data_IF_964999880716
#
_entry.id   IF_964999880716
#
_cell.length_a   1.000
_cell.length_b   1.000
_cell.length_c   1.000
_cell.angle_alpha   90.00
_cell.angle_beta   90.00
_cell.angle_gamma   90.00
#
_symmetry.space_group_name_H-M   'P 1'
#
loop_
_entity.id
_entity.type
_entity.pdbx_description
1 polymer ?
#
# COMPACT_ATOMS: atom_id res chain seq x y z
N UNK A 1 45.03 -42.40 -54.17
CA UNK A 1 45.71 -41.29 -54.40
C UNK A 1 45.13 -40.44 -52.95
N UNK A 2 45.40 -40.06 -52.10
CA UNK A 2 44.85 -39.70 -50.64
C UNK A 2 45.09 -38.34 -51.21
N UNK A 3 44.54 -37.49 -51.56
CA UNK A 3 44.44 -35.37 -51.56
C UNK A 3 44.33 -34.72 -50.12
N UNK A 4 45.24 -34.88 -49.59
CA UNK A 4 45.11 -33.79 -48.38
C UNK A 4 44.30 -32.47 -48.84
N UNK A 5 43.05 -32.60 -47.36
CA UNK A 5 42.65 -30.91 -47.52
C UNK A 5 43.08 -30.24 -47.13
N UNK A 6 44.01 -29.33 -47.50
CA UNK A 6 44.34 -28.25 -47.00
C UNK A 6 43.15 -27.03 -46.09
N UNK A 7 42.94 -27.85 -45.28
CA UNK A 7 42.22 -26.76 -44.10
C UNK A 7 42.76 -25.49 -44.17
N UNK A 8 42.08 -24.70 -44.26
CA UNK A 8 42.53 -23.30 -43.83
C UNK A 8 42.26 -22.87 -42.19
N UNK A 9 43.30 -23.12 -41.39
CA UNK A 9 42.90 -23.05 -39.73
C UNK A 9 42.28 -21.50 -39.72
N UNK A 10 42.50 -20.38 -40.55
CA UNK A 10 42.08 -19.13 -40.21
C UNK A 10 40.47 -19.36 -40.23
N UNK A 11 39.62 -20.22 -41.10
CA UNK A 11 38.68 -20.30 -41.55
C UNK A 11 37.36 -21.10 -40.51
N UNK A 12 38.87 -22.28 -39.86
CA UNK A 12 38.28 -22.45 -38.28
C UNK A 12 38.25 -22.03 -37.20
N UNK A 13 39.15 -21.25 -36.84
CA UNK A 13 39.49 -20.36 -35.71
C UNK A 13 38.30 -19.46 -35.77
N UNK A 14 37.72 -18.49 -37.05
CA UNK A 14 37.08 -18.15 -37.01
C UNK A 14 35.22 -18.36 -36.71
N UNK A 15 35.19 -19.56 -37.30
CA UNK A 15 34.03 -20.78 -37.11
C UNK A 15 33.44 -20.48 -35.53
N UNK A 16 34.68 -21.48 -34.71
CA UNK A 16 34.61 -21.46 -33.28
C UNK A 16 34.56 -20.29 -33.04
N UNK A 17 35.37 -19.21 -32.70
CA UNK A 17 35.12 -18.15 -32.13
C UNK A 17 33.24 -17.19 -31.53
N UNK A 18 32.77 -17.30 -33.66
CA UNK A 18 31.81 -17.16 -33.97
C UNK A 18 30.68 -17.84 -32.53
N UNK A 19 31.05 -19.43 -33.20
CA UNK A 19 29.94 -20.18 -32.06
C UNK A 19 30.45 -19.72 -30.55
N UNK A 20 31.17 -19.70 -30.19
CA UNK A 20 31.97 -19.23 -28.56
C UNK A 20 31.03 -18.07 -28.13
N UNK A 21 31.18 -16.65 -29.01
CA UNK A 21 30.55 -15.00 -28.81
C UNK A 21 28.86 -15.83 -28.88
N UNK A 22 28.32 -16.28 -30.01
CA UNK A 22 26.59 -16.97 -30.25
C UNK A 22 26.17 -17.69 -29.08
N UNK A 23 27.14 -18.70 -28.09
CA UNK A 23 27.07 -19.02 -26.80
C UNK A 23 27.04 -18.23 -26.14
N UNK A 24 27.65 -17.39 -25.71
CA UNK A 24 27.61 -16.11 -24.60
C UNK A 24 26.83 -15.37 -24.39
N UNK A 25 26.56 -15.15 -26.05
CA UNK A 25 25.36 -14.44 -25.93
C UNK A 25 23.91 -14.67 -25.78
N UNK A 26 23.83 -16.17 -25.90
CA UNK A 26 22.13 -16.38 -25.60
C UNK A 26 22.22 -17.27 -24.44
N UNK A 27 23.69 -17.76 -23.46
CA UNK A 27 23.65 -17.44 -22.26
C UNK A 27 23.41 -16.70 -21.66
N UNK A 28 23.71 -15.23 -22.28
CA UNK A 28 23.13 -13.99 -21.34
C UNK A 28 21.64 -13.61 -21.22
N UNK A 29 21.11 -13.93 -22.56
CA UNK A 29 19.82 -13.52 -23.00
C UNK A 29 18.69 -14.51 -21.96
N UNK A 30 19.22 -16.00 -22.09
CA UNK A 30 18.46 -16.46 -21.16
C UNK A 30 18.53 -16.22 -19.54
N UNK A 31 19.90 -15.87 -18.84
CA UNK A 31 19.56 -15.12 -17.82
C UNK A 31 18.92 -13.99 -17.65
N UNK A 32 19.06 -13.12 -18.66
CA UNK A 32 17.91 -11.89 -18.30
C UNK A 32 16.44 -11.48 -18.66
N UNK A 33 16.50 -12.75 -19.53
CA UNK A 33 14.74 -13.02 -20.09
C UNK A 33 14.03 -13.53 -19.37
N UNK A 34 15.06 -14.68 -18.42
CA UNK A 34 13.98 -15.45 -16.87
C UNK A 34 13.91 -14.71 -15.73
N UNK A 35 14.64 -13.90 -15.54
CA UNK A 35 14.40 -13.55 -14.64
C UNK A 35 13.71 -12.13 -14.78
N UNK A 36 12.28 -12.24 -13.86
CA UNK A 36 11.07 -11.60 -14.02
C UNK A 36 11.53 -10.14 -13.55
N UNK A 37 12.20 -9.01 -15.03
CA UNK A 37 11.81 -7.37 -14.48
C UNK A 37 10.78 -7.18 -14.89
N UNK A 38 10.10 -6.70 -13.40
CA UNK A 38 8.37 -5.47 -13.73
C UNK A 38 9.14 -4.50 -13.79
N UNK A 39 8.67 -3.97 -14.29
CA UNK A 39 9.19 -2.15 -14.32
C UNK A 39 8.82 -1.38 -12.87
N UNK A 40 9.71 -0.37 -12.29
CA UNK A 40 9.57 0.06 -11.16
C UNK A 40 8.31 0.54 -10.50
N UNK A 41 7.18 0.09 -10.11
CA UNK A 41 6.10 0.66 -9.61
C UNK A 41 4.61 0.25 -10.33
N UNK A 42 5.32 -0.96 -10.68
CA UNK A 42 3.75 -1.43 -11.43
C UNK A 42 3.33 -2.03 -10.78
N UNK A 43 2.06 -2.41 -10.41
CA UNK A 43 1.00 -3.31 -9.84
C UNK A 43 0.80 -4.54 -10.43
N UNK A 44 1.83 -5.73 -9.78
CA UNK A 44 1.70 -6.99 -10.29
C UNK A 44 0.70 -7.41 -9.85
N UNK A 45 -0.33 -7.41 -8.88
CA UNK A 45 -1.31 -8.13 -8.53
C UNK A 45 -0.74 -8.59 -7.39
N UNK A 46 -1.61 -9.43 -6.43
CA UNK A 46 -1.53 -9.86 -5.24
C UNK A 46 -0.12 -9.87 -4.44
N UNK A 47 0.10 -8.01 -4.07
CA UNK A 47 0.42 -7.46 -3.10
C UNK A 47 1.87 -7.95 -3.45
N UNK A 48 2.23 -7.17 -4.78
CA UNK A 48 3.54 -7.51 -5.13
C UNK A 48 4.03 -6.16 -5.66
N UNK A 49 5.07 -5.82 -5.79
CA UNK A 49 5.62 -4.61 -5.86
C UNK A 49 6.90 -4.51 -6.38
N UNK A 50 7.58 -4.18 -7.67
CA UNK A 50 8.53 -3.66 -8.62
C UNK A 50 9.78 -3.35 -7.71
N UNK A 51 10.61 -4.09 -6.88
CA UNK A 51 11.94 -2.43 -6.34
C UNK A 51 12.88 -2.05 -7.92
N UNK A 52 13.52 -0.82 -7.73
CA UNK A 52 14.43 -0.52 -8.47
C UNK A 52 15.85 -1.36 -9.34
N UNK A 53 15.73 -2.91 -8.63
CA UNK A 53 16.38 -3.65 -9.51
C UNK A 53 15.64 -4.46 -10.53
N UNK A 54 14.64 -4.14 -10.72
CA UNK A 54 13.15 -4.89 -11.52
C UNK A 54 13.34 -5.98 -10.75
N UNK A 55 12.87 -6.21 -9.48
CA UNK A 55 13.15 -7.48 -8.72
C UNK A 55 11.88 -7.44 -8.27
N UNK A 56 11.00 -8.44 -8.66
CA UNK A 56 9.68 -8.27 -7.77
C UNK A 56 9.17 -9.06 -6.51
N UNK A 57 9.26 -8.33 -5.89
CA UNK A 57 8.80 -8.16 -4.10
C UNK A 57 7.73 -8.70 -3.49
N UNK A 58 7.40 -9.52 -2.94
CA UNK A 58 6.49 -10.49 -2.93
C UNK A 58 6.15 -10.74 -1.09
N UNK A 59 5.25 -10.69 -0.04
CA UNK A 59 5.35 -11.04 1.62
C UNK A 59 5.96 -11.87 1.74
N UNK A 60 6.25 -13.23 0.45
CA UNK A 60 7.47 -14.22 1.25
C UNK A 60 8.93 -13.42 1.74
N UNK A 61 9.45 -12.61 1.43
CA UNK A 61 10.71 -12.18 1.76
C UNK A 61 10.77 -10.59 2.37
N UNK A 62 10.05 -10.15 2.82
CA UNK A 62 10.55 -9.31 4.41
C UNK A 62 11.11 -10.32 5.25
N UNK A 63 12.39 -10.17 5.52
CA UNK A 63 13.53 -10.82 6.34
C UNK A 63 12.55 -10.43 7.66
N UNK A 64 12.83 -11.31 8.48
CA UNK A 64 12.18 -11.28 10.24
C UNK A 64 13.20 -10.46 10.93
N UNK A 65 13.05 -8.97 10.86
CA UNK A 65 13.28 -8.03 12.06
C UNK A 65 11.98 -7.57 12.69
N UNK A 66 11.36 -7.68 14.11
CA UNK A 66 10.75 -7.37 14.99
C UNK A 66 10.18 -7.08 14.47
N UNK A 67 8.33 -8.00 14.67
CA UNK A 67 7.06 -7.15 15.58
C UNK A 67 6.03 -7.23 14.68
N UNK A 68 6.08 -7.34 13.17
CA UNK A 68 4.93 -7.18 12.21
C UNK A 68 4.11 -8.48 11.97
N UNK A 69 4.30 -8.87 12.87
CA UNK A 69 3.46 -10.44 12.46
C UNK A 69 1.87 -10.55 12.64
N UNK A 70 1.13 -9.97 12.75
CA UNK A 70 -0.30 -9.76 13.03
C UNK A 70 -1.08 -8.66 11.74
N UNK A 71 -0.24 -7.75 11.13
CA UNK A 71 -0.82 -6.98 9.82
C UNK A 71 -1.22 -8.12 8.82
N UNK A 72 -1.94 -7.97 7.98
CA UNK A 72 -2.63 -8.56 6.66
C UNK A 72 -3.07 -7.51 5.96
N UNK A 73 -2.42 -8.23 4.34
CA UNK A 73 -3.12 -7.05 3.28
C UNK A 73 -4.16 -8.19 2.59
N UNK A 74 -4.41 -8.98 3.34
CA UNK A 74 -5.04 -10.35 2.56
C UNK A 74 -6.32 -9.33 2.62
N UNK A 75 -7.52 -9.15 1.79
CA UNK A 75 -8.70 -8.76 1.19
C UNK A 75 -8.90 -7.09 1.52
N UNK A 76 -7.30 -6.51 1.45
CA UNK A 76 -7.38 -5.35 1.13
C UNK A 76 -7.08 -4.65 -0.14
N UNK A 77 -8.24 -3.99 -0.79
CA UNK A 77 -8.29 -3.09 -1.60
C UNK A 77 -7.45 -1.40 -1.46
N UNK A 78 -5.54 -1.74 -1.66
CA UNK A 78 -5.27 -0.31 -1.29
C UNK A 78 -5.32 0.65 -2.14
N UNK A 79 -5.29 1.78 -2.53
CA UNK A 79 -4.49 2.90 -3.25
C UNK A 79 -4.47 4.28 -1.96
N UNK A 80 -3.47 5.21 -3.13
CA UNK A 80 -3.39 6.61 -2.42
C UNK A 80 -3.23 7.29 -3.68
N UNK A 81 -2.93 8.65 -3.32
CA UNK A 81 -3.40 9.90 -4.02
C UNK A 81 -2.88 10.99 -3.65
N UNK A 82 -2.14 11.96 -4.40
CA UNK A 82 -1.46 13.26 -4.05
C UNK A 82 -2.93 14.13 -3.54
N UNK A 83 -2.56 14.92 -2.32
CA UNK A 83 -3.75 16.17 -1.89
C UNK A 83 -3.04 17.20 -2.22
N UNK A 84 -2.22 17.79 -1.60
CA UNK A 84 -1.52 18.89 -1.80
C UNK A 84 -0.14 18.74 -0.74
N UNK A 85 0.88 19.92 -1.45
CA UNK A 85 2.26 19.92 -0.94
C UNK A 85 2.43 20.91 0.56
N UNK A 86 3.33 20.12 1.27
CA UNK A 86 3.33 21.18 2.64
C UNK A 86 4.24 21.80 2.45
N UNK A 87 5.04 23.02 3.40
CA UNK A 87 5.77 23.57 3.64
C UNK A 87 6.76 23.18 4.50
N UNK A 88 8.00 23.00 4.31
CA UNK A 88 9.47 22.38 4.50
C UNK A 88 9.53 22.04 5.79
N UNK A 89 8.88 22.86 6.97
CA UNK A 89 8.97 23.12 8.10
C UNK A 89 7.65 21.98 8.92
N UNK A 90 6.97 21.43 7.76
CA UNK A 90 5.41 20.88 8.70
C UNK A 90 6.20 19.47 8.94
N UNK A 91 5.31 19.54 10.24
CA UNK A 91 5.81 17.92 10.54
C UNK A 91 4.75 17.00 9.90
N UNK A 92 5.60 16.19 8.95
CA UNK A 92 4.72 15.21 8.40
C UNK A 92 4.51 14.21 9.10
N UNK A 93 4.97 13.75 10.29
CA UNK A 93 4.65 12.82 11.01
C UNK A 93 3.19 13.00 12.13
N UNK A 94 2.88 14.17 12.10
CA UNK A 94 1.66 14.65 12.74
C UNK A 94 0.28 15.08 12.28
N UNK A 95 0.19 14.83 10.76
CA UNK A 95 -0.88 15.02 9.76
C UNK A 95 -1.77 13.54 9.62
N UNK A 96 -2.05 13.01 10.62
CA UNK A 96 -2.88 12.21 10.53
C UNK A 96 -4.64 12.50 10.51
N UNK A 97 -5.41 12.31 9.47
CA UNK A 97 -7.01 12.84 9.93
C UNK A 97 -7.62 11.73 8.55
N UNK A 98 -8.99 11.07 9.75
CA UNK A 98 -9.93 10.56 8.65
C UNK A 98 -10.91 11.38 8.49
N UNK A 99 -10.85 11.37 6.88
CA UNK A 99 -11.73 11.73 5.98
C UNK A 99 -12.91 11.17 5.98
N UNK A 100 -13.09 10.36 5.99
CA UNK A 100 -14.54 9.07 5.65
C UNK A 100 -13.96 7.85 6.10
N UNK A 101 -15.19 7.46 6.78
CA UNK A 101 -15.33 6.08 7.22
C UNK A 101 -16.77 6.10 6.92
N UNK A 102 -17.20 4.67 5.87
CA UNK A 102 -17.91 4.20 4.90
C UNK A 102 -17.79 2.52 4.99
N UNK A 103 -19.35 2.15 5.39
CA UNK A 103 -19.67 0.56 5.31
C UNK A 103 -20.72 0.04 4.01
N UNK A 104 -20.38 -0.32 3.07
CA UNK A 104 -21.10 -0.52 1.90
C UNK A 104 -21.21 -1.67 1.81
N UNK A 105 -22.53 -2.63 1.80
CA UNK A 105 -22.84 -3.72 1.87
C UNK A 105 -21.63 -4.68 3.02
N UNK A 106 -21.10 -5.43 2.84
CA UNK A 106 -19.66 -6.68 3.41
C UNK A 106 -18.50 -5.38 3.41
N UNK A 107 -18.39 -4.56 2.56
CA UNK A 107 -17.07 -3.95 2.28
C UNK A 107 -16.94 -2.56 3.44
N UNK A 108 -16.11 -2.21 4.39
CA UNK A 108 -15.78 -1.41 4.52
C UNK A 108 -14.49 -0.11 4.04
N UNK A 109 -14.74 0.63 3.81
CA UNK A 109 -13.95 1.82 2.84
C UNK A 109 -13.41 2.92 3.76
N UNK A 110 -12.05 3.01 4.46
CA UNK A 110 -11.38 3.77 5.15
C UNK A 110 -10.92 5.34 4.67
N UNK A 111 -10.90 6.36 4.55
CA UNK A 111 -10.24 7.53 3.74
C UNK A 111 -9.80 8.29 5.07
N UNK A 112 -8.21 8.09 4.59
CA UNK A 112 -7.08 8.73 5.58
C UNK A 112 -6.02 9.96 4.63
N UNK A 113 -6.13 10.99 5.34
CA UNK A 113 -5.29 11.82 4.79
C UNK A 113 -4.15 11.49 5.68
N UNK A 114 -3.00 11.33 5.08
CA UNK A 114 -1.82 11.25 5.76
C UNK A 114 -0.70 11.90 5.64
N UNK A 115 0.66 12.74 6.15
CA UNK A 115 1.50 12.96 5.46
C UNK A 115 2.69 11.77 5.26
N UNK A 116 3.07 12.41 3.68
CA UNK A 116 4.10 11.41 2.76
C UNK A 116 5.17 12.26 2.51
N UNK A 117 6.11 11.60 1.44
CA UNK A 117 7.07 12.06 1.01
C UNK A 117 6.86 12.09 -0.45
N UNK A 118 7.17 13.29 -1.00
CA UNK A 118 6.52 13.49 -2.88
C UNK A 118 7.71 13.50 -3.47
N UNK A 119 7.70 13.74 -4.53
CA UNK A 119 8.77 13.88 -6.12
C UNK A 119 8.27 15.19 -6.20
N UNK A 120 8.88 16.14 -7.23
CA UNK A 120 8.83 17.35 -8.10
C UNK A 120 7.27 17.15 -9.26
N UNK A 121 7.13 15.92 -9.27
CA UNK A 121 5.84 15.77 -9.86
C UNK A 121 4.58 15.33 -9.45
N UNK A 122 4.78 15.29 -8.12
CA UNK A 122 3.79 15.16 -7.43
C UNK A 122 3.47 13.78 -6.95
N UNK A 123 4.36 13.45 -7.42
CA UNK A 123 3.75 11.79 -6.87
C UNK A 123 4.10 11.44 -5.71
N UNK A 124 3.19 10.58 -5.06
CA UNK A 124 3.46 10.23 -3.55
C UNK A 124 4.27 8.85 -3.48
N UNK A 125 5.08 8.52 -2.42
CA UNK A 125 6.05 7.82 -2.28
C UNK A 125 5.34 6.52 -2.22
N UNK A 126 5.82 5.24 -3.35
CA UNK A 126 4.68 4.15 -3.58
C UNK A 126 4.75 3.80 -2.01
N UNK A 127 4.08 3.18 -1.66
CA UNK A 127 3.62 2.84 -0.07
C UNK A 127 2.45 1.48 -0.75
N UNK A 128 2.29 0.61 0.73
CA UNK A 128 1.38 -0.18 1.45
C UNK A 128 0.57 0.00 2.26
N UNK A 129 -1.08 0.10 2.40
CA UNK A 129 -1.29 0.05 3.20
C UNK A 129 -1.52 -1.63 3.72
N UNK A 130 -1.71 -1.91 5.02
CA UNK A 130 -2.13 -3.35 5.50
C UNK A 130 -3.37 -2.57 7.21
N UNK A 131 -3.70 -3.62 7.54
CA UNK A 131 -4.67 -3.73 8.24
C UNK A 131 -4.55 -4.55 9.63
N UNK A 132 -4.95 -4.70 11.20
CA UNK A 132 -5.22 -5.90 11.61
C UNK A 132 -6.82 -5.59 12.39
N UNK A 133 -7.43 -7.14 12.11
CA UNK A 133 -8.64 -7.01 13.17
C UNK A 133 -8.25 -7.27 14.61
N UNK A 134 -8.66 -6.84 15.68
CA UNK A 134 -8.88 -7.81 16.85
C UNK A 134 -10.39 -7.56 17.12
N UNK A 135 -10.89 -7.77 18.58
CA UNK A 135 -12.14 -8.16 18.75
C UNK A 135 -13.34 -6.76 18.85
N UNK A 136 -12.57 -6.01 18.96
CA UNK A 136 -13.03 -4.53 19.30
C UNK A 136 -12.70 -3.22 18.69
N UNK A 137 -11.59 -3.69 17.94
CA UNK A 137 -10.42 -2.31 17.28
C UNK A 137 -10.08 -2.69 15.68
N UNK A 138 -10.18 -2.06 14.29
CA UNK A 138 -9.60 -2.03 13.68
C UNK A 138 -8.85 -1.39 13.30
N UNK A 139 -7.07 -1.88 13.49
CA UNK A 139 -5.63 -0.89 12.98
C UNK A 139 -5.38 -0.83 11.53
N UNK A 140 -4.76 0.06 11.05
CA UNK A 140 -4.55 0.34 9.53
C UNK A 140 -3.22 0.78 10.17
N UNK A 141 -2.21 0.64 9.07
CA UNK A 141 -1.11 0.82 8.67
C UNK A 141 -0.77 1.10 7.28
N UNK A 142 0.37 1.75 7.23
CA UNK A 142 1.42 2.17 6.01
C UNK A 142 2.57 2.11 6.20
N UNK A 143 3.35 1.12 5.21
CA UNK A 143 4.62 1.06 4.83
C UNK A 143 5.07 1.95 3.53
N UNK A 144 5.85 2.97 3.79
CA UNK A 144 6.09 3.37 2.49
C UNK A 144 7.59 2.86 1.99
N UNK A 145 8.02 3.07 0.59
CA UNK A 145 9.27 2.91 0.40
C UNK A 145 10.08 3.93 -0.51
N UNK A 146 11.08 4.83 0.42
CA UNK A 146 11.71 6.28 0.41
C UNK A 146 13.16 5.63 0.18
N UNK A 147 13.36 4.25 -0.51
CA UNK A 147 14.65 3.91 -1.54
C UNK A 147 14.85 4.74 -2.66
N UNK A 148 14.18 5.42 -3.37
CA UNK A 148 14.15 6.53 -4.54
C UNK A 148 14.52 7.50 -3.67
N UNK A 149 15.60 8.28 -4.13
CA UNK A 149 16.00 9.79 -3.80
C UNK A 149 15.02 11.04 -3.80
N UNK A 150 14.04 10.51 -5.19
CA UNK A 150 13.55 11.81 -6.09
C UNK A 150 12.45 11.58 -4.93
N UNK A 151 12.11 11.10 -4.09
CA UNK A 151 10.68 11.22 -3.12
C UNK A 151 10.96 12.07 -1.69
N UNK A 152 11.56 13.13 -2.04
CA UNK A 152 12.08 14.25 -0.93
C UNK A 152 11.70 15.55 -0.83
N UNK A 153 10.12 15.29 -1.22
CA UNK A 153 9.41 17.08 -0.49
C UNK A 153 8.49 16.53 0.31
N UNK A 154 8.51 17.08 1.17
CA UNK A 154 6.99 17.41 2.10
C UNK A 154 5.58 17.16 1.40
N UNK A 155 4.39 16.14 1.59
CA UNK A 155 3.21 16.16 0.86
C UNK A 155 2.30 15.57 1.97
N UNK A 156 1.25 15.91 1.27
CA UNK A 156 -0.23 15.16 2.01
C UNK A 156 -0.75 14.35 1.61
N UNK A 157 -0.78 12.51 1.36
CA UNK A 157 -1.70 12.20 0.33
C UNK A 157 -2.90 11.06 1.24
N UNK A 158 -3.62 11.47 0.18
CA UNK A 158 -5.38 11.01 0.06
C UNK A 158 -5.05 8.81 0.35
N UNK A 159 -5.01 8.22 1.31
CA UNK A 159 -5.30 6.68 1.66
C UNK A 159 -6.59 6.00 1.76
N UNK A 160 -6.84 5.11 1.11
CA UNK A 160 -8.44 4.42 0.84
C UNK A 160 -7.84 2.82 1.25
N UNK A 161 -8.49 2.58 2.27
CA UNK A 161 -8.32 1.39 2.90
C UNK A 161 -9.62 0.80 2.41
N UNK A 162 -9.87 -0.05 1.31
CA UNK A 162 -11.25 -1.36 1.30
C UNK A 162 -11.16 -2.31 1.53
N UNK A 163 -11.26 -2.62 2.67
CA UNK A 163 -11.37 -4.09 3.49
C UNK A 163 -12.85 -4.69 2.91
N UNK A 164 -12.71 -6.19 2.25
CA UNK A 164 -13.74 -6.75 1.62
C UNK A 164 -13.96 -8.00 2.89
N UNK A 165 -15.13 -8.00 2.48
CA UNK A 165 -16.23 -9.45 3.42
C UNK A 165 -16.16 -9.13 4.83
N UNK A 166 -16.51 -7.69 5.27
CA UNK A 166 -15.47 -7.20 6.52
C UNK A 166 -17.11 -7.36 7.33
N UNK A 167 -16.97 -8.68 7.82
CA UNK A 167 -18.70 -9.16 8.63
C UNK A 167 -18.29 -9.21 10.09
N UNK A 168 -17.45 -8.42 10.74
CA UNK A 168 -17.32 -8.08 11.80
C UNK A 168 -18.80 -7.59 12.56
N UNK A 169 -19.54 -7.90 13.87
CA UNK A 169 -20.16 -7.07 14.63
C UNK A 169 -19.57 -6.35 14.87
N UNK A 170 -20.20 -4.55 14.84
CA UNK A 170 -19.20 -3.46 14.95
C UNK A 170 -20.15 -3.48 16.22
N UNK A 171 -19.49 -3.65 17.21
CA UNK A 171 -20.38 -3.31 18.67
C UNK A 171 -20.08 -1.32 19.20
N UNK A 172 -20.83 -0.92 19.44
CA UNK A 172 -20.21 0.20 20.25
C UNK A 172 -19.91 0.43 20.88
N UNK A 173 -18.28 -0.27 21.46
CA UNK A 173 -16.97 -0.22 21.53
C UNK A 173 -15.70 -0.74 20.56
N UNK A 174 -16.16 -0.72 19.56
CA UNK A 174 -15.66 -0.86 18.27
C UNK A 174 -14.77 0.43 17.69
N UNK A 175 -13.65 -0.09 17.93
CA UNK A 175 -12.25 1.53 17.08
C UNK A 175 -11.75 1.03 16.15
N UNK A 176 -11.69 2.16 15.56
CA UNK A 176 -10.79 2.55 14.20
C UNK A 176 -9.58 2.96 14.78
N UNK A 177 -7.90 3.01 14.15
CA UNK A 177 -6.91 3.37 14.34
C UNK A 177 -6.58 3.40 13.05
N UNK A 178 -5.28 4.22 13.45
CA UNK A 178 -3.98 4.32 12.22
C UNK A 178 -2.78 4.11 13.45
N UNK A 179 -1.86 3.50 13.04
CA UNK A 179 -0.37 3.40 13.60
C UNK A 179 0.07 3.82 12.61
N UNK A 180 1.14 4.63 12.63
CA UNK A 180 2.15 5.05 11.94
C UNK A 180 3.62 4.11 12.09
N UNK A 181 4.44 4.25 11.17
CA UNK A 181 5.81 3.89 11.16
C UNK A 181 6.98 3.87 12.11
N UNK A 182 6.40 4.74 13.17
CA UNK A 182 6.24 5.01 14.68
C UNK A 182 6.00 4.73 15.62
N UNK A 183 4.80 3.86 15.23
CA UNK A 183 4.04 3.38 15.94
C UNK A 183 3.06 4.18 17.20
N UNK A 184 3.47 5.34 17.07
CA UNK A 184 2.16 6.30 17.27
C UNK A 184 0.43 6.17 17.05
N UNK A 185 -0.49 6.11 18.12
CA UNK A 185 -1.34 5.72 17.26
C UNK A 185 -2.40 6.90 17.44
N UNK A 186 -3.42 6.87 16.33
CA UNK A 186 -4.11 7.92 15.65
C UNK A 186 -5.67 7.47 16.03
N UNK A 187 -6.94 7.91 16.72
CA UNK A 187 -7.92 7.00 16.71
C UNK A 187 -8.88 8.00 15.79
N UNK A 188 -9.85 7.27 15.30
CA UNK A 188 -10.98 7.74 14.32
C UNK A 188 -12.27 8.10 15.81
N UNK A 189 -12.58 9.62 15.32
CA UNK A 189 -13.72 10.53 15.76
C UNK A 189 -15.12 9.55 15.45
N UNK A 190 -15.67 8.65 15.01
CA UNK A 190 -17.15 7.74 14.65
C UNK A 190 -17.36 7.39 16.00
N UNK A 191 -18.77 7.66 15.66
CA UNK A 191 -19.47 7.03 16.25
C UNK A 191 -20.34 5.92 15.86
N UNK A 192 -20.82 4.62 16.79
CA UNK A 192 -21.13 3.68 16.19
C UNK A 192 -22.93 3.40 16.62
N UNK A 193 -23.76 3.69 16.47
CA UNK A 193 -25.21 3.60 16.67
C UNK A 193 -25.73 2.81 15.82
N UNK A 194 -27.01 2.20 16.25
CA UNK A 194 -27.66 1.11 15.51
C UNK A 194 -27.07 0.21 14.65
N UNK A 195 -25.27 0.09 14.83
CA UNK A 195 -24.97 -0.80 14.03
C UNK A 195 -24.60 -0.24 12.39
N UNK A 196 -24.74 1.24 12.49
CA UNK A 196 -24.31 2.24 11.57
C UNK A 196 -22.86 2.34 12.34
N UNK A 197 -21.79 2.65 11.26
CA UNK A 197 -20.46 3.53 11.28
C UNK A 197 -21.06 5.28 11.16
N UNK A 198 -21.02 6.17 11.88
CA UNK A 198 -21.34 7.67 11.75
C UNK A 198 -19.81 8.55 12.13
N UNK A 199 -19.62 9.35 10.83
CA UNK A 199 -18.74 9.91 11.07
C UNK A 199 -18.80 11.40 12.08
N UNK A 200 -17.55 11.95 12.21
CA UNK A 200 -17.67 13.19 13.03
C UNK A 200 -18.20 14.04 12.30
N UNK A 201 -19.15 14.03 12.99
CA UNK A 201 -20.37 15.54 12.85
C UNK A 201 -21.64 15.19 12.07
N UNK A 202 -22.09 14.06 11.69
CA UNK A 202 -22.82 13.12 11.11
C UNK A 202 -24.05 13.47 11.67
N UNK A 203 -25.39 13.79 11.15
CA UNK A 203 -26.53 14.16 11.67
C UNK A 203 -27.46 12.94 11.44
N UNK A 204 -28.32 12.11 11.98
CA UNK A 204 -28.98 11.34 11.83
C UNK A 204 -30.18 11.17 12.95
N UNK A 205 -30.99 10.60 12.33
CA UNK A 205 -32.72 10.32 12.99
C UNK A 205 -32.37 8.79 13.79
N UNK A 206 -32.76 8.84 14.87
CA UNK A 206 -32.73 7.49 15.73
C UNK A 206 -34.10 6.29 15.32
N UNK A 207 -33.54 5.61 15.11
CA UNK A 207 -35.36 4.22 14.73
C UNK A 207 -35.67 3.98 15.64
N UNK A 208 -37.01 4.70 15.27
CA UNK A 208 -38.24 4.54 16.00
C UNK A 208 -38.54 5.54 17.44
N UNK A 209 -37.59 6.47 17.58
CA UNK A 209 -37.83 8.00 18.16
C UNK A 209 -37.47 8.68 17.54
N UNK A 210 -38.34 9.81 17.56
CA UNK A 210 -38.53 11.14 17.27
C UNK A 210 -36.63 11.84 17.77
N UNK A 211 -35.86 11.53 17.87
CA UNK A 211 -34.88 11.95 17.87
C UNK A 211 -34.00 11.98 17.50
N UNK A 212 -33.09 13.73 17.47
CA UNK A 212 -31.83 13.52 16.45
C UNK A 212 -30.76 13.53 17.01
N UNK A 213 -30.14 12.75 16.27
CA UNK A 213 -28.79 12.43 16.91
C UNK A 213 -27.72 13.02 15.87
N UNK A 214 -26.47 13.43 16.54
CA UNK A 214 -25.28 13.87 16.15
C UNK A 214 -23.98 13.24 16.80
N UNK A 215 -23.14 12.85 15.76
CA UNK A 215 -21.69 12.52 16.34
C UNK A 215 -21.18 13.40 16.64
N UNK A 216 -20.84 13.18 17.76
CA UNK A 216 -19.38 14.18 18.66
C UNK A 216 -18.40 13.69 18.93
N UNK A 217 -17.18 14.13 17.99
CA UNK A 217 -16.18 13.84 18.59
C UNK A 217 -16.14 11.84 19.53
N UNK A 218 -17.02 11.37 18.60
CA UNK A 218 -17.02 9.70 18.81
C UNK A 218 -18.31 9.69 20.45
N UNK A 219 -18.51 10.41 20.36
CA UNK A 219 -19.52 10.19 20.78
C UNK A 219 -21.08 10.41 20.07
N UNK A 220 -22.01 9.94 20.72
CA UNK A 220 -23.82 10.33 19.82
C UNK A 220 -24.44 10.97 20.42
N UNK A 221 -24.59 12.03 20.73
CA UNK A 221 -25.78 13.04 21.00
C UNK A 221 -26.86 13.28 20.78
N UNK A 222 -27.97 13.18 21.12
CA UNK A 222 -29.37 13.49 20.78
C UNK A 222 -30.21 13.61 21.62
N UNK A 223 -31.05 14.40 20.68
CA UNK A 223 -31.83 15.38 21.16
C UNK A 223 -33.33 15.51 20.74
N UNK A 224 -34.74 16.04 21.64
CA UNK A 224 -35.76 15.64 20.78
C UNK A 224 -35.59 17.59 19.82
N UNK A 225 -36.37 17.79 18.98
CA UNK A 225 -36.95 18.67 18.15
C UNK A 225 -37.90 19.68 19.11
#
# INVERSE_FOLDING_TARGET
MKGRLYANWLVIITVVLFFSSLGTFLLYIQNNLVSKQCAYGDDLGNNCICNSEGEKICDMQVSKENSVTDFTSNGLEYSFDFLNSLDINSDVNQMVKFSDISKVGTDLKVTLEIGSMCNTENLVSPQMGFFRLQEDKLILTVVSNLSNTSFNIPCKSENVFTIKNFNQNISETFKLQYQDEYKNVYQADTCIYEGYIRNNGDVYQSEGQELICRCENGSTVCSKD
#
